data_IF_973683669544
#
_entry.id   IF_973683669544
#
_cell.length_a   1.000
_cell.length_b   1.000
_cell.length_c   1.000
_cell.angle_alpha   90.00
_cell.angle_beta   90.00
_cell.angle_gamma   90.00
#
_symmetry.space_group_name_H-M   'P 1'
#
loop_
_entity.id
_entity.type
_entity.pdbx_description
1 polymer ?
#
# COMPACT_ATOMS: atom_id res chain seq x y z
N UNK A 1 -4.46 -13.97 3.45
CA UNK A 1 -5.81 -14.45 2.75
C UNK A 1 -5.37 -15.86 1.86
N UNK A 2 -5.56 -17.09 2.29
CA UNK A 2 -5.27 -18.67 1.94
C UNK A 2 -6.17 -18.87 0.47
N UNK A 3 -6.67 -18.19 -0.60
CA UNK A 3 -7.31 -18.19 -1.44
C UNK A 3 -7.65 -19.54 -2.40
N UNK A 4 -6.06 -20.37 -2.46
CA UNK A 4 -5.86 -21.36 -3.02
C UNK A 4 -5.85 -22.81 -2.07
N UNK A 5 -5.26 -22.34 -1.13
CA UNK A 5 -5.29 -23.55 0.13
C UNK A 5 -7.21 -23.53 0.01
N UNK A 6 -7.74 -22.81 0.57
CA UNK A 6 -9.43 -22.86 0.83
C UNK A 6 -9.96 -23.76 -0.43
N UNK A 7 -9.35 -23.45 -2.12
CA UNK A 7 -9.96 -24.03 -2.75
C UNK A 7 -9.69 -25.34 -2.90
N UNK A 8 -8.55 -25.76 -2.75
CA UNK A 8 -8.16 -27.16 -2.31
C UNK A 8 -8.63 -28.08 -1.55
N UNK A 9 -8.92 -27.58 -0.28
CA UNK A 9 -9.83 -27.68 0.85
C UNK A 9 -11.33 -28.12 0.77
N UNK A 10 -11.68 -27.18 0.06
CA UNK A 10 -13.18 -27.06 -0.71
C UNK A 10 -13.29 -28.35 -1.77
N UNK A 11 -12.19 -28.57 -2.74
CA UNK A 11 -12.51 -30.24 -3.19
C UNK A 11 -12.20 -30.88 -2.50
N UNK A 12 -11.60 -30.95 -1.57
CA UNK A 12 -11.22 -32.41 -1.07
C UNK A 12 -12.82 -33.09 0.27
N UNK A 13 -13.01 -31.84 0.35
CA UNK A 13 -14.92 -31.68 0.89
C UNK A 13 -15.62 -32.59 0.60
N UNK A 14 -16.01 -31.71 -0.59
CA UNK A 14 -17.05 -32.10 -1.81
C UNK A 14 -16.52 -33.45 -2.51
N UNK A 15 -15.23 -34.32 -2.33
CA UNK A 15 -15.02 -35.37 -2.77
C UNK A 15 -14.65 -35.17 -4.16
N UNK A 16 -14.40 -34.00 -4.72
CA UNK A 16 -13.88 -34.09 -5.85
C UNK A 16 -12.15 -33.81 -6.61
N UNK A 17 -12.09 -34.61 -7.76
CA UNK A 17 -10.41 -33.80 -8.26
C UNK A 17 -9.93 -32.70 -8.26
N UNK A 18 -9.01 -32.79 -6.64
CA UNK A 18 -8.49 -31.41 -6.60
C UNK A 18 -7.76 -30.50 -7.36
N UNK A 19 -7.12 -31.38 -8.24
CA UNK A 19 -6.33 -31.03 -9.13
C UNK A 19 -6.69 -30.35 -10.13
N UNK A 20 -8.05 -30.44 -10.81
CA UNK A 20 -8.82 -30.37 -11.68
C UNK A 20 -8.94 -29.18 -11.18
N UNK A 21 -9.96 -28.89 -9.80
CA UNK A 21 -10.68 -27.55 -9.82
C UNK A 21 -9.39 -26.62 -9.21
N UNK A 22 -7.98 -27.10 -8.96
CA UNK A 22 -7.18 -25.88 -8.73
C UNK A 22 -7.10 -25.45 -9.85
N UNK A 23 -6.39 -26.20 -11.11
CA UNK A 23 -6.50 -25.57 -12.90
C UNK A 23 -7.77 -24.68 -13.06
N UNK A 24 -8.89 -24.94 -12.26
CA UNK A 24 -9.89 -23.84 -12.70
C UNK A 24 -9.88 -22.71 -11.97
N UNK A 25 -9.74 -23.09 -10.96
CA UNK A 25 -9.34 -21.78 -9.88
C UNK A 25 -8.83 -20.60 -10.62
N UNK A 26 -7.65 -21.18 -10.74
CA UNK A 26 -6.24 -20.55 -11.49
C UNK A 26 -6.37 -19.86 -12.66
N UNK A 27 -7.27 -20.67 -13.32
CA UNK A 27 -7.91 -20.07 -14.49
C UNK A 27 -8.60 -18.93 -14.05
N UNK A 28 -9.38 -19.19 -13.72
CA UNK A 28 -10.65 -18.27 -13.29
C UNK A 28 -9.97 -16.67 -12.74
N UNK A 29 -9.09 -17.05 -11.57
CA UNK A 29 -8.36 -16.08 -10.88
C UNK A 29 -7.43 -15.17 -12.20
N UNK A 30 -7.20 -15.98 -12.82
CA UNK A 30 -6.24 -15.49 -14.81
C UNK A 30 -7.19 -14.07 -15.27
N UNK A 31 -8.08 -14.28 -15.39
CA UNK A 31 -9.51 -14.28 -16.25
C UNK A 31 -10.24 -12.94 -15.68
N UNK A 32 -10.02 -12.99 -14.23
CA UNK A 32 -10.82 -11.90 -13.40
C UNK A 32 -10.39 -11.01 -13.07
N UNK A 33 -10.76 -9.49 -13.27
CA UNK A 33 -10.57 -7.99 -12.75
C UNK A 33 -9.88 -8.18 -11.41
N UNK A 34 -8.97 -7.85 -11.25
CA UNK A 34 -8.74 -7.80 -9.68
C UNK A 34 -8.94 -6.50 -8.77
N UNK A 35 -9.38 -6.30 -7.95
CA UNK A 35 -10.01 -5.67 -7.05
C UNK A 35 -9.33 -4.37 -7.29
N UNK A 36 -8.54 -4.61 -6.68
CA UNK A 36 -7.52 -2.98 -6.58
C UNK A 36 -7.29 -2.69 -8.17
N UNK A 37 -6.80 -3.21 -9.12
CA UNK A 37 -6.63 -2.39 -10.18
C UNK A 37 -7.13 -2.37 -11.01
N UNK A 38 -8.33 -2.93 -11.05
CA UNK A 38 -9.44 -3.48 -12.48
C UNK A 38 -9.67 -4.07 -13.49
N UNK A 39 -7.68 -4.79 -14.08
CA UNK A 39 -7.53 -5.04 -14.74
C UNK A 39 -6.96 -6.85 -14.22
N UNK A 40 -7.42 -7.78 -14.99
CA UNK A 40 -6.90 -9.06 -14.60
C UNK A 40 -5.49 -9.48 -14.66
N UNK A 41 -5.25 -10.55 -13.76
CA UNK A 41 -3.41 -10.50 -13.93
C UNK A 41 -3.37 -11.37 -14.83
N UNK A 42 -3.53 -11.84 -15.41
CA UNK A 42 -3.20 -12.15 -17.36
C UNK A 42 -3.03 -11.06 -17.99
N UNK A 43 -3.98 -10.11 -18.31
CA UNK A 43 -4.05 -8.97 -18.87
C UNK A 43 -2.72 -7.95 -18.68
N UNK A 44 -2.10 -7.86 -16.95
CA UNK A 44 -1.34 -6.87 -16.80
C UNK A 44 -0.19 -7.66 -16.93
N UNK A 45 -0.09 -8.72 -17.22
CA UNK A 45 1.52 -9.57 -17.76
C UNK A 45 1.83 -10.04 -18.93
N UNK A 46 0.43 -10.43 -19.70
CA UNK A 46 0.41 -10.54 -20.87
C UNK A 46 0.35 -9.70 -22.06
N UNK A 47 0.06 -8.68 -21.25
CA UNK A 47 -0.79 -7.08 -22.06
C UNK A 47 -1.74 -7.78 -22.99
N UNK A 48 -2.46 -8.92 -22.51
CA UNK A 48 -3.58 -9.68 -23.50
C UNK A 48 -4.84 -10.12 -22.52
N UNK A 49 -5.85 -10.12 -22.99
CA UNK A 49 -6.78 -10.78 -22.27
C UNK A 49 -7.30 -12.36 -22.80
N UNK A 50 -7.50 -12.85 -21.50
CA UNK A 50 -7.70 -13.98 -21.78
C UNK A 50 -9.28 -14.67 -21.76
N UNK A 51 -9.54 -15.06 -22.58
CA UNK A 51 -11.28 -15.29 -23.30
C UNK A 51 -11.37 -16.90 -22.67
N UNK A 52 -12.42 -16.92 -22.26
CA UNK A 52 -13.13 -18.03 -21.45
C UNK A 52 -14.02 -18.72 -22.21
N UNK A 53 -14.48 -18.33 -23.36
CA UNK A 53 -15.21 -18.54 -24.12
C UNK A 53 -14.59 -18.38 -25.23
N UNK A 54 -15.33 -19.44 -26.58
CA UNK A 54 -14.60 -19.80 -27.68
C UNK A 54 -14.76 -18.55 -28.57
N UNK A 55 -13.43 -18.53 -28.96
CA UNK A 55 -12.72 -17.31 -30.03
C UNK A 55 -14.58 -16.91 -30.75
N UNK A 56 -14.92 -16.05 -31.07
CA UNK A 56 -15.75 -15.35 -31.79
C UNK A 56 -15.11 -14.79 -32.94
N UNK A 57 -15.16 -15.16 -34.05
CA UNK A 57 -14.53 -14.76 -35.46
C UNK A 57 -14.91 -12.87 -35.47
N UNK A 58 -15.20 -12.17 -35.20
CA UNK A 58 -16.06 -11.02 -34.90
C UNK A 58 -15.18 -9.89 -34.06
N UNK A 59 -14.73 -10.94 -33.24
CA UNK A 59 -14.00 -10.14 -31.86
C UNK A 59 -12.33 -9.84 -32.57
N UNK A 60 -12.12 -8.94 -33.13
CA UNK A 60 -10.66 -8.41 -32.84
C UNK A 60 -9.79 -7.91 -31.80
N UNK A 61 -8.35 -8.56 -31.33
CA UNK A 61 -8.27 -8.26 -30.51
C UNK A 61 -7.53 -6.68 -30.24
N UNK A 62 -8.29 -6.19 -29.16
CA UNK A 62 -8.23 -5.41 -27.93
C UNK A 62 -7.21 -5.32 -27.20
N UNK A 63 -5.88 -5.43 -27.36
CA UNK A 63 -4.94 -5.93 -26.20
C UNK A 63 -4.36 -4.74 -26.09
N UNK A 64 -4.94 -3.67 -25.13
CA UNK A 64 -4.03 -2.54 -24.78
C UNK A 64 -4.57 -2.56 -23.42
N UNK A 65 -3.96 -3.05 -22.12
CA UNK A 65 -3.84 -2.64 -20.93
C UNK A 65 -3.24 -1.38 -20.96
N UNK A 66 -4.14 -0.35 -20.51
CA UNK A 66 -3.82 1.20 -19.99
C UNK A 66 -2.77 1.18 -18.82
N UNK A 67 -1.62 0.90 -19.00
CA UNK A 67 -0.35 1.18 -18.20
C UNK A 67 -0.99 2.58 -17.22
N UNK A 68 -1.07 3.85 -17.64
CA UNK A 68 -1.50 4.57 -17.11
C UNK A 68 -2.53 4.62 -15.82
N UNK A 69 -3.97 3.62 -16.35
CA UNK A 69 -5.41 3.40 -15.41
C UNK A 69 -4.76 2.45 -14.61
N UNK A 70 -4.22 1.22 -14.65
CA UNK A 70 -3.46 0.00 -13.77
C UNK A 70 -2.98 1.33 -12.70
N UNK A 71 -1.82 2.28 -12.85
CA UNK A 71 -1.35 2.88 -11.55
C UNK A 71 -2.14 3.63 -11.17
N UNK A 72 -3.05 4.42 -11.83
CA UNK A 72 -4.04 5.12 -11.38
C UNK A 72 -4.69 4.60 -9.78
N UNK A 73 -5.00 3.72 -10.32
CA UNK A 73 -5.95 2.61 -9.56
C UNK A 73 -5.15 1.83 -8.45
N UNK A 74 -3.98 2.03 -8.55
CA UNK A 74 -2.89 1.48 -7.18
C UNK A 74 -2.80 2.46 -6.74
N UNK A 75 -2.42 3.70 -7.06
CA UNK A 75 -1.91 4.53 -6.20
C UNK A 75 -3.38 5.20 -5.20
N UNK A 76 -4.62 5.60 -5.76
CA UNK A 76 -6.09 5.43 -5.12
C UNK A 76 -6.60 4.16 -3.79
N UNK A 77 -5.63 3.23 -4.33
CA UNK A 77 -5.89 2.57 -3.08
C UNK A 77 -5.04 2.27 -2.01
N UNK A 78 -4.07 2.66 -2.60
CA UNK A 78 -2.33 3.06 -1.35
C UNK A 78 -3.31 3.85 -0.58
N UNK A 79 -3.84 5.01 -1.25
CA UNK A 79 -4.42 6.21 -0.26
C UNK A 79 -5.16 5.90 0.40
N UNK A 80 -6.30 5.33 -0.20
CA UNK A 80 -7.37 4.72 0.92
C UNK A 80 -6.83 3.92 1.52
N UNK A 81 -5.63 2.99 1.32
CA UNK A 81 -5.48 2.01 2.77
C UNK A 81 -4.89 2.89 3.52
N UNK A 82 -3.99 4.02 3.37
CA UNK A 82 -3.35 4.93 3.99
C UNK A 82 -4.19 5.28 5.13
N UNK A 83 -5.27 6.40 4.86
CA UNK A 83 -6.36 7.14 4.96
C UNK A 83 -6.82 6.18 6.12
N UNK A 84 -6.99 5.08 6.28
CA UNK A 84 -8.14 4.00 7.21
C UNK A 84 -7.17 3.55 7.94
N UNK A 85 -5.49 3.49 7.53
CA UNK A 85 -4.63 3.19 8.55
C UNK A 85 -4.54 3.87 9.74
N UNK A 86 -4.03 5.46 9.04
CA UNK A 86 -3.85 6.60 10.23
C UNK A 86 -5.84 6.95 10.75
N UNK A 87 -6.74 6.58 10.17
CA UNK A 87 -8.21 7.23 11.09
C UNK A 87 -7.66 6.20 12.07
N UNK A 88 -7.38 4.91 11.62
CA UNK A 88 -7.40 3.66 13.48
C UNK A 88 -6.27 3.90 14.17
N UNK A 89 -5.00 4.60 13.61
CA UNK A 89 -4.02 4.92 14.44
C UNK A 89 -4.35 5.90 15.27
N UNK A 90 -4.95 7.11 15.10
CA UNK A 90 -5.73 8.25 15.59
C UNK A 90 -6.77 7.50 16.81
N UNK A 91 -7.39 7.08 16.51
CA UNK A 91 -9.17 6.28 17.23
C UNK A 91 -7.82 5.99 18.28
N UNK A 92 -6.81 5.04 18.51
CA UNK A 92 -6.14 4.42 19.35
C UNK A 92 -5.19 5.02 20.29
N UNK A 93 -5.02 6.31 19.61
CA UNK A 93 -4.47 6.95 20.54
C UNK A 93 -5.14 8.09 21.24
N UNK A 94 -6.12 8.24 20.90
CA UNK A 94 -7.36 8.73 21.71
C UNK A 94 -8.01 7.74 22.70
N UNK A 95 -8.64 6.72 22.34
CA UNK A 95 -8.36 5.70 23.22
C UNK A 95 -7.43 5.51 24.50
N UNK A 96 -6.19 5.63 24.11
CA UNK A 96 -5.21 5.24 25.21
C UNK A 96 -5.06 6.77 25.80
N UNK A 97 -5.29 7.87 25.31
CA UNK A 97 -5.54 9.44 26.51
C UNK A 97 -6.39 9.19 27.30
N UNK A 98 -7.66 8.45 27.02
CA UNK A 98 -9.16 8.35 28.20
C UNK A 98 -8.53 7.44 28.88
N UNK A 99 -7.38 6.52 28.87
CA UNK A 99 -7.06 5.62 29.89
C UNK A 99 -5.91 6.34 30.72
N UNK A 100 -5.51 7.40 30.80
CA UNK A 100 -4.44 8.25 31.62
C UNK A 100 -5.38 9.59 32.36
N UNK A 101 -5.98 9.49 33.16
CA UNK A 101 -6.63 10.46 34.13
C UNK A 101 -5.42 10.54 34.89
N UNK A 102 -5.19 11.83 34.92
CA UNK A 102 -3.88 12.34 35.86
C UNK A 102 -4.53 12.30 37.20
N UNK A 103 -4.50 11.71 38.28
CA UNK A 103 -4.53 11.79 39.81
C UNK A 103 -4.14 12.70 40.00
N UNK A 104 -4.66 13.63 41.24
CA UNK A 104 -4.59 15.24 41.32
C UNK A 104 -3.10 14.61 42.68
N UNK A 105 -1.63 14.87 42.53
CA UNK A 105 -0.92 15.09 43.11
C UNK A 105 -0.83 16.22 44.21
N UNK A 106 -0.65 15.82 45.77
CA UNK A 106 -0.69 16.80 46.47
C UNK A 106 0.61 17.69 46.83
N UNK A 107 0.37 18.75 46.46
CA UNK A 107 1.67 19.71 46.47
C UNK A 107 2.33 19.65 47.98
N UNK A 108 3.21 19.20 48.45
CA UNK A 108 3.86 19.90 49.80
C UNK A 108 4.99 19.70 49.36
N UNK A 109 6.45 20.98 48.83
CA UNK A 109 7.55 20.80 50.01
C UNK A 109 7.67 22.27 50.00
N UNK A 110 8.19 23.48 50.56
CA UNK A 110 8.31 24.53 50.85
C UNK A 110 9.81 24.45 51.29
N UNK A 111 10.69 25.87 50.87
CA UNK A 111 11.85 26.61 51.01
C UNK A 111 12.77 26.14 50.59
N UNK A 112 13.89 26.57 50.35
CA UNK A 112 13.96 28.51 49.73
C UNK A 112 15.60 28.39 49.55
N UNK A 113 16.29 29.69 49.35
CA UNK A 113 17.68 30.22 48.98
C UNK A 113 18.14 30.01 47.63
N UNK A 114 18.13 31.12 47.01
CA UNK A 114 18.71 32.36 46.61
C UNK A 114 20.10 32.35 45.97
N UNK A 115 20.05 33.44 45.16
CA UNK A 115 21.25 33.80 43.68
C UNK A 115 21.42 33.45 42.95
N UNK A 116 21.33 34.23 41.84
CA UNK A 116 21.36 35.18 41.47
C UNK A 116 22.63 35.05 39.99
N UNK A 117 22.28 35.64 38.85
CA UNK A 117 23.28 35.35 37.98
C UNK A 117 22.57 35.70 36.13
N UNK A 118 22.78 37.37 36.58
CA UNK A 118 21.87 37.55 34.95
C UNK A 118 23.49 37.36 33.86
N UNK A 119 23.18 37.17 32.32
CA UNK A 119 23.88 37.28 31.40
C UNK A 119 22.90 37.44 30.43
N UNK A 120 22.64 38.54 29.61
CA UNK A 120 22.32 38.69 28.18
C UNK A 120 23.03 38.11 27.09
N UNK A 121 22.70 38.27 26.02
CA UNK A 121 23.01 39.00 25.03
C UNK A 121 22.51 38.06 23.79
N UNK A 122 22.19 39.07 23.03
CA UNK A 122 21.48 38.89 21.87
C UNK A 122 21.86 37.89 20.75
N UNK A 123 21.10 37.01 20.02
CA UNK A 123 20.96 36.43 18.81
C UNK A 123 19.72 36.31 18.29
N UNK A 124 19.21 37.22 17.40
CA UNK A 124 18.03 37.53 16.73
C UNK A 124 18.96 36.09 15.23
N UNK A 125 18.17 35.07 15.06
CA UNK A 125 18.48 35.04 13.39
C UNK A 125 17.40 34.19 12.87
N UNK A 126 16.27 35.27 11.62
CA UNK A 126 15.95 34.37 10.78
C UNK A 126 14.83 33.17 10.86
N UNK A 127 13.50 33.87 10.73
CA UNK A 127 12.59 32.86 9.84
C UNK A 127 12.86 32.89 8.29
N UNK A 128 13.00 31.87 7.53
CA UNK A 128 13.25 31.30 6.37
C UNK A 128 12.19 30.60 6.16
N UNK A 129 10.93 30.45 5.38
CA UNK A 129 10.06 29.53 4.85
C UNK A 129 11.17 29.23 3.91
N UNK A 130 10.31 27.37 3.67
CA UNK A 130 10.39 26.68 2.75
C UNK A 130 10.03 24.80 3.69
N UNK A 131 9.08 24.76 3.61
CA UNK A 131 8.42 22.99 4.31
C UNK A 131 9.15 21.98 2.96
N UNK A 132 10.48 21.49 2.72
CA UNK A 132 10.80 20.43 2.52
C UNK A 132 10.49 19.11 3.07
N UNK A 133 9.26 18.70 3.23
CA UNK A 133 9.37 16.69 3.77
C UNK A 133 10.13 15.73 2.84
N UNK A 134 11.16 15.92 3.06
CA UNK A 134 11.61 14.37 2.07
C UNK A 134 11.39 13.45 2.66
N UNK A 135 10.36 12.72 1.66
CA UNK A 135 10.10 11.39 1.87
C UNK A 135 11.62 10.49 0.68
N UNK A 136 11.90 9.28 1.74
CA UNK A 136 12.82 9.01 1.31
C UNK A 136 12.23 7.96 0.34
N UNK A 137 12.58 7.70 -0.86
CA UNK A 137 12.27 6.45 -2.30
C UNK A 137 13.61 6.03 -2.15
N UNK A 138 13.68 4.53 -2.13
CA UNK A 138 14.90 3.95 -2.18
C UNK A 138 15.22 3.77 -3.60
N UNK A 139 16.71 4.38 -4.25
CA UNK A 139 17.05 4.24 -5.39
C UNK A 139 16.80 2.80 -5.92
N UNK A 140 16.28 2.34 -7.15
CA UNK A 140 16.85 1.17 -8.04
C UNK A 140 17.60 1.66 -9.24
N UNK A 141 18.65 1.41 -9.04
CA UNK A 141 19.64 1.79 -10.02
C UNK A 141 19.40 1.21 -11.22
N UNK A 142 18.83 1.80 -12.32
CA UNK A 142 19.27 1.34 -13.54
C UNK A 142 19.85 1.16 -14.54
N UNK A 143 20.55 0.36 -14.24
CA UNK A 143 21.80 -0.29 -15.42
C UNK A 143 21.33 -0.15 -16.74
N UNK A 144 22.10 0.98 -17.25
CA UNK A 144 22.36 1.05 -19.01
C UNK A 144 23.06 0.03 -19.40
N UNK A 145 21.82 -1.13 -20.18
CA UNK A 145 22.69 -1.89 -20.48
C UNK A 145 22.84 -1.62 -22.10
N UNK A 146 24.08 -1.72 -22.28
CA UNK A 146 24.91 -1.37 -23.95
C UNK A 146 24.19 -1.91 -24.99
N UNK A 147 24.13 -1.59 -25.86
CA UNK A 147 23.26 -1.54 -27.11
C UNK A 147 24.89 -2.19 -28.37
N UNK A 148 24.73 -3.42 -28.71
CA UNK A 148 25.58 -3.82 -29.89
C UNK A 148 25.36 -3.53 -30.93
N UNK A 149 26.17 -2.87 -31.64
CA UNK A 149 25.76 -2.40 -33.26
C UNK A 149 25.91 -3.50 -33.97
N UNK A 150 24.87 -3.97 -34.91
CA UNK A 150 25.20 -4.61 -35.97
C UNK A 150 26.08 -3.83 -37.24
N UNK A 151 26.50 -4.97 -36.93
CA UNK A 151 27.39 -4.53 -38.96
C UNK A 151 27.80 -6.25 -39.37
#
# INVERSE_FOLDING_TARGET
MEPMTKAIRAAITEHKNWKKELYSFLLNYRATPHSTTKFSPAELLFNRKIKMKLPNPVHQMQDTVKDKQVRENDVKAKERMKANADRVKKMRKSQKCLLIQPQPVKEEWQDSDNMGGDLSDDVADEINQDGEKKYKGGDIHRETGNQPKDT
#
